data_IF_752331598739
#
_entry.id   IF_752331598739
#
_cell.length_a   1.000
_cell.length_b   1.000
_cell.length_c   1.000
_cell.angle_alpha   90.00
_cell.angle_beta   90.00
_cell.angle_gamma   90.00
#
_symmetry.space_group_name_H-M   'P 1'
#
loop_
_entity.id
_entity.type
_entity.pdbx_description
1 polymer ?
#
# COMPACT_ATOMS: atom_id res chain seq x y z
N UNK A 1 -34.62 -6.36 -56.38
CA UNK A 1 -35.11 -7.21 -56.58
C UNK A 1 -33.75 -8.74 -55.37
N UNK A 2 -34.30 -8.92 -53.76
CA UNK A 2 -33.30 -9.90 -53.48
C UNK A 2 -33.22 -11.37 -54.17
N UNK A 3 -32.62 -12.16 -53.95
CA UNK A 3 -32.10 -12.83 -52.71
C UNK A 3 -30.39 -13.21 -52.85
N UNK A 4 -29.61 -13.54 -51.81
CA UNK A 4 -29.09 -14.95 -51.14
C UNK A 4 -28.96 -16.18 -51.74
N UNK A 5 -28.22 -16.75 -51.48
CA UNK A 5 -28.26 -18.79 -51.61
C UNK A 5 -26.87 -19.19 -50.08
N UNK A 6 -27.02 -19.62 -49.42
CA UNK A 6 -26.35 -20.72 -48.49
C UNK A 6 -26.40 -22.09 -49.62
N UNK A 7 -25.76 -22.68 -49.27
CA UNK A 7 -25.74 -23.51 -47.81
C UNK A 7 -25.19 -24.84 -47.87
N UNK A 8 -24.49 -25.88 -46.91
CA UNK A 8 -24.17 -27.19 -46.72
C UNK A 8 -22.94 -27.80 -47.59
N UNK A 9 -22.28 -28.54 -46.54
CA UNK A 9 -21.52 -29.89 -47.84
C UNK A 9 -21.51 -30.90 -46.46
N UNK A 10 -22.38 -31.80 -46.54
CA UNK A 10 -22.89 -33.12 -45.55
C UNK A 10 -21.17 -34.07 -45.68
N UNK A 11 -20.84 -35.08 -44.67
CA UNK A 11 -19.64 -36.15 -44.99
C UNK A 11 -20.53 -37.19 -45.69
N UNK A 12 -19.71 -38.21 -45.76
CA UNK A 12 -19.49 -39.52 -45.71
C UNK A 12 -18.28 -40.36 -45.25
N UNK A 13 -18.61 -41.06 -44.46
CA UNK A 13 -17.76 -42.16 -43.31
C UNK A 13 -17.16 -43.33 -43.97
N UNK A 14 -16.28 -43.73 -44.02
CA UNK A 14 -15.68 -45.09 -44.45
C UNK A 14 -14.52 -45.71 -43.31
N UNK A 15 -15.11 -46.65 -42.36
CA UNK A 15 -14.69 -47.42 -41.54
C UNK A 15 -13.10 -48.86 -42.68
N UNK A 16 -12.63 -49.06 -41.74
CA UNK A 16 -11.95 -49.75 -40.55
C UNK A 16 -10.89 -50.55 -40.68
N UNK A 17 -10.05 -51.02 -39.55
CA UNK A 17 -9.14 -52.17 -39.44
C UNK A 17 -8.45 -51.76 -38.15
N UNK A 18 -8.40 -52.33 -36.92
CA UNK A 18 -7.51 -52.34 -35.84
C UNK A 18 -7.59 -53.73 -35.25
N UNK A 19 -6.14 -54.13 -35.26
CA UNK A 19 -5.95 -55.67 -34.45
C UNK A 19 -5.62 -54.73 -33.16
N UNK A 20 -6.04 -55.63 -32.14
CA UNK A 20 -5.60 -55.64 -30.47
C UNK A 20 -5.13 -56.28 -30.42
N UNK A 21 -3.41 -56.01 -29.53
CA UNK A 21 -2.88 -56.56 -29.01
C UNK A 21 -2.63 -56.11 -27.08
N UNK A 22 -3.67 -56.98 -26.39
CA UNK A 22 -3.32 -56.58 -24.76
C UNK A 22 -1.91 -56.55 -24.08
N UNK A 23 -1.57 -56.24 -23.34
CA UNK A 23 -0.61 -56.75 -21.97
C UNK A 23 -0.58 -56.21 -21.07
N UNK A 24 -0.78 -56.71 -20.14
CA UNK A 24 -1.47 -56.36 -18.46
C UNK A 24 -0.29 -55.43 -18.01
N UNK A 25 -0.24 -54.21 -17.57
CA UNK A 25 0.28 -52.98 -17.08
C UNK A 25 0.03 -53.39 -15.35
N UNK A 26 -0.62 -54.59 -14.98
CA UNK A 26 -1.12 -54.11 -13.41
C UNK A 26 -0.05 -54.71 -12.73
N UNK A 27 0.84 -55.33 -13.45
CA UNK A 27 1.85 -56.49 -12.20
C UNK A 27 3.14 -55.38 -11.75
N UNK A 28 3.82 -54.36 -13.02
CA UNK A 28 4.61 -53.39 -12.78
C UNK A 28 4.56 -52.72 -11.16
N UNK A 29 3.16 -52.06 -11.10
CA UNK A 29 2.88 -50.90 -10.32
C UNK A 29 2.86 -51.75 -8.42
N UNK A 30 2.53 -53.21 -9.11
CA UNK A 30 2.43 -53.75 -7.08
C UNK A 30 3.64 -54.00 -6.93
N UNK A 31 4.82 -53.98 -7.61
CA UNK A 31 6.35 -54.57 -7.37
C UNK A 31 7.16 -53.00 -6.69
N UNK A 32 6.57 -52.11 -7.60
CA UNK A 32 6.97 -50.36 -6.98
C UNK A 32 6.51 -50.11 -5.52
N UNK A 33 5.01 -50.54 -5.13
CA UNK A 33 4.39 -50.14 -3.63
C UNK A 33 5.50 -50.54 -2.74
N UNK A 34 5.37 -51.90 -3.00
CA UNK A 34 5.76 -52.75 -1.83
C UNK A 34 7.76 -52.44 -1.40
N UNK A 35 8.38 -51.63 -2.87
CA UNK A 35 9.59 -51.76 -2.18
C UNK A 35 9.72 -50.43 -1.66
N UNK A 36 8.53 -49.44 -1.73
CA UNK A 36 8.56 -48.37 -1.15
C UNK A 36 8.29 -48.40 0.78
N UNK A 37 7.37 -49.07 0.86
CA UNK A 37 6.92 -49.34 2.36
C UNK A 37 7.65 -49.68 3.35
N UNK A 38 8.98 -50.78 2.81
CA UNK A 38 10.03 -51.90 3.46
C UNK A 38 11.15 -50.52 3.37
N UNK A 39 11.21 -49.49 2.70
CA UNK A 39 12.26 -48.21 3.03
C UNK A 39 11.99 -47.39 4.00
N UNK A 40 10.26 -47.06 4.06
CA UNK A 40 10.05 -46.24 5.38
C UNK A 40 10.20 -46.51 6.75
N UNK A 41 9.78 -48.57 6.75
CA UNK A 41 9.63 -48.99 7.83
C UNK A 41 11.38 -48.91 8.64
N UNK A 42 12.30 -49.74 7.47
CA UNK A 42 13.59 -50.08 7.91
C UNK A 42 14.96 -48.43 8.21
N UNK A 43 14.16 -47.44 7.54
CA UNK A 43 14.94 -46.13 7.64
C UNK A 43 14.61 -44.74 8.02
N UNK A 44 13.31 -44.68 7.99
CA UNK A 44 12.49 -43.39 8.45
C UNK A 44 11.27 -43.62 10.32
N UNK A 45 12.08 -44.48 10.87
CA UNK A 45 11.35 -44.87 12.18
C UNK A 45 11.11 -43.27 12.73
N UNK A 46 10.05 -42.85 13.47
CA UNK A 46 9.86 -41.65 13.96
C UNK A 46 10.99 -41.30 15.14
N UNK A 47 11.40 -40.53 14.66
CA UNK A 47 12.68 -39.54 15.42
C UNK A 47 11.38 -39.27 16.65
N UNK A 48 11.70 -39.42 17.96
CA UNK A 48 10.95 -38.92 18.90
C UNK A 48 11.85 -37.74 19.51
N UNK A 49 11.57 -36.33 19.07
CA UNK A 49 12.23 -35.50 19.31
C UNK A 49 12.14 -35.19 20.72
N UNK A 50 13.35 -34.82 21.70
CA UNK A 50 13.02 -34.71 23.31
C UNK A 50 11.93 -33.39 23.34
N UNK A 51 10.78 -33.70 24.37
CA UNK A 51 10.64 -32.29 25.02
C UNK A 51 11.36 -31.54 25.85
N UNK A 52 12.00 -30.66 25.52
CA UNK A 52 12.28 -29.40 26.21
C UNK A 52 10.80 -28.46 25.71
N UNK A 53 10.56 -28.45 27.41
CA UNK A 53 9.22 -27.92 27.71
C UNK A 53 9.98 -26.17 28.07
N UNK A 54 9.76 -25.22 26.32
CA UNK A 54 9.71 -24.05 26.49
C UNK A 54 9.23 -23.30 27.59
N UNK A 55 8.99 -23.63 28.80
CA UNK A 55 8.38 -22.35 29.63
C UNK A 55 8.51 -21.24 29.34
N UNK A 56 7.25 -19.88 28.40
CA UNK A 56 7.56 -19.03 28.55
C UNK A 56 7.63 -18.37 30.08
N UNK A 57 8.60 -18.16 30.09
CA UNK A 57 8.44 -17.16 31.32
C UNK A 57 7.62 -16.08 31.25
N UNK A 58 6.08 -15.89 31.01
CA UNK A 58 5.34 -15.12 31.42
C UNK A 58 5.85 -14.51 32.46
N UNK A 59 6.55 -13.34 32.48
CA UNK A 59 6.68 -11.98 32.93
C UNK A 59 4.82 -11.73 33.59
N UNK A 60 4.70 -12.15 34.56
CA UNK A 60 3.18 -11.22 35.01
C UNK A 60 3.29 -9.80 35.36
N UNK A 61 3.63 -9.35 34.07
CA UNK A 61 3.33 -8.21 34.35
C UNK A 61 1.87 -7.80 34.31
N UNK A 62 1.33 -7.13 35.46
CA UNK A 62 -0.36 -7.14 35.63
C UNK A 62 -1.44 -7.11 34.35
N UNK A 63 -2.16 -8.14 35.11
CA UNK A 63 -3.43 -8.26 33.99
C UNK A 63 -4.11 -6.52 34.34
N UNK A 64 -3.94 -5.68 32.75
CA UNK A 64 -4.08 -4.25 32.62
C UNK A 64 -3.99 -4.81 31.26
N UNK A 65 -5.48 -4.18 31.12
CA UNK A 65 -5.79 -4.07 29.40
C UNK A 65 -4.85 -4.68 28.37
N UNK A 66 -5.92 -5.42 27.80
CA UNK A 66 -5.42 -6.12 26.65
C UNK A 66 -5.48 -4.70 25.20
N UNK A 67 -4.53 -4.90 24.83
CA UNK A 67 -4.18 -3.53 24.00
C UNK A 67 -4.79 -4.09 22.80
N UNK A 68 -5.59 -2.94 22.10
CA UNK A 68 -6.15 -2.95 21.36
C UNK A 68 -5.35 -3.15 20.16
N UNK A 69 -5.39 -3.91 19.09
CA UNK A 69 -4.84 -4.41 17.98
C UNK A 69 -6.06 -4.15 16.88
N UNK A 70 -6.09 -3.09 16.57
CA UNK A 70 -6.58 -2.23 15.64
C UNK A 70 -6.28 -2.64 13.76
N UNK A 71 -5.29 -3.31 13.89
CA UNK A 71 -4.99 -4.11 12.11
C UNK A 71 -5.26 -5.68 12.17
N UNK A 72 -6.45 -5.98 13.48
CA UNK A 72 -7.29 -7.39 13.37
C UNK A 72 -8.71 -6.58 13.45
N UNK A 73 -9.68 -7.93 12.40
CA UNK A 73 -10.77 -7.22 12.73
C UNK A 73 -11.39 -7.94 10.91
N UNK A 74 -12.49 -7.10 11.06
CA UNK A 74 -13.59 -7.06 9.54
C UNK A 74 -14.08 -5.72 9.16
N UNK A 75 -14.25 -5.83 7.47
CA UNK A 75 -15.24 -4.67 7.41
C UNK A 75 -16.36 -5.20 7.26
N UNK A 76 -17.22 -4.69 8.06
CA UNK A 76 -18.78 -4.28 8.41
C UNK A 76 -19.54 -3.38 7.38
N UNK A 77 -20.75 -3.54 6.90
CA UNK A 77 -21.29 -2.89 6.37
C UNK A 77 -22.01 -1.08 7.54
N UNK A 78 -22.03 -0.34 6.98
CA UNK A 78 -22.04 0.88 7.86
C UNK A 78 -23.63 0.65 7.97
N UNK A 79 -24.34 1.47 8.95
CA UNK A 79 -26.02 1.97 9.45
C UNK A 79 -26.43 2.01 8.35
N UNK A 80 -27.79 1.25 7.53
CA UNK A 80 -28.41 1.74 6.76
C UNK A 80 -28.76 3.47 6.78
N UNK A 81 -28.57 3.99 5.75
CA UNK A 81 -28.31 5.62 5.13
C UNK A 81 -27.33 6.26 5.83
N UNK A 82 -26.34 5.31 6.52
CA UNK A 82 -24.89 6.17 6.35
C UNK A 82 -24.18 6.91 5.14
N UNK A 83 -24.40 8.00 5.23
CA UNK A 83 -23.71 8.82 4.29
C UNK A 83 -21.68 8.95 4.31
N UNK A 84 -21.03 9.04 3.35
CA UNK A 84 -20.10 9.14 3.03
C UNK A 84 -19.56 10.19 3.63
N UNK A 85 -18.09 10.82 4.33
CA UNK A 85 -18.03 11.32 4.65
C UNK A 85 -17.35 12.80 3.99
N UNK A 86 -17.67 12.70 2.63
CA UNK A 86 -17.54 13.72 1.68
C UNK A 86 -17.78 13.07 0.66
N UNK A 87 -18.73 13.82 -0.86
CA UNK A 87 -18.98 13.47 -2.19
C UNK A 87 -18.15 14.09 -3.18
N UNK A 88 -18.32 13.61 -4.41
CA UNK A 88 -17.47 14.74 -5.34
C UNK A 88 -18.05 16.45 -5.75
N UNK A 89 -18.99 16.13 -5.26
CA UNK A 89 -19.98 17.80 -5.04
C UNK A 89 -19.36 18.82 -3.64
N UNK A 90 -19.27 17.97 -2.56
CA UNK A 90 -18.77 18.56 -1.43
C UNK A 90 -17.85 19.30 -1.32
N UNK A 91 -16.95 18.16 -1.71
CA UNK A 91 -15.00 18.28 -2.05
C UNK A 91 -14.29 18.55 -3.90
N UNK A 92 -13.98 19.87 -3.63
CA UNK A 92 -13.18 20.42 -4.27
C UNK A 92 -11.70 20.33 -4.76
N UNK A 93 -11.38 19.21 -3.58
CA UNK A 93 -9.96 18.63 -3.67
C UNK A 93 -9.63 16.99 -4.26
N UNK A 94 -10.66 16.25 -5.00
CA UNK A 94 -10.81 15.24 -5.26
C UNK A 94 -10.24 14.97 -6.72
N UNK A 95 -8.96 14.53 -6.59
CA UNK A 95 -8.02 14.63 -8.10
C UNK A 95 -9.00 13.19 -9.17
N UNK A 96 -8.77 13.86 -10.47
CA UNK A 96 -9.96 13.23 -11.43
C UNK A 96 -9.64 11.53 -11.42
N UNK A 97 -8.88 10.90 -11.48
CA UNK A 97 -8.22 9.54 -11.30
C UNK A 97 -8.32 8.70 -10.02
N UNK A 98 -9.22 9.48 -9.00
CA UNK A 98 -9.64 8.74 -7.78
C UNK A 98 -11.30 9.37 -7.89
N UNK A 99 -11.62 10.45 -8.35
CA UNK A 99 -12.82 10.59 -8.42
C UNK A 99 -14.06 9.72 -9.44
N UNK A 100 -13.86 8.27 -9.02
CA UNK A 100 -14.87 7.35 -9.36
C UNK A 100 -16.47 7.85 -9.95
N UNK A 101 -17.10 8.40 -8.31
CA UNK A 101 -18.52 9.17 -8.48
C UNK A 101 -18.39 10.08 -10.17
N UNK A 102 -17.41 10.85 -9.98
CA UNK A 102 -17.46 11.57 -11.27
C UNK A 102 -17.69 10.83 -12.44
N UNK A 103 -16.63 10.18 -12.70
CA UNK A 103 -16.36 8.95 -13.74
C UNK A 103 -17.91 7.83 -13.98
N UNK A 104 -18.67 7.96 -12.95
CA UNK A 104 -19.92 7.09 -13.63
C UNK A 104 -19.75 5.85 -13.08
N UNK A 105 -18.95 5.58 -12.16
CA UNK A 105 -18.81 3.99 -11.39
C UNK A 105 -20.06 3.32 -11.59
N UNK A 106 -20.69 2.12 -11.74
CA UNK A 106 -22.05 1.85 -11.80
C UNK A 106 -22.89 1.73 -10.26
N UNK A 107 -21.69 1.25 -9.71
CA UNK A 107 -22.16 1.06 -7.61
C UNK A 107 -21.36 1.54 -7.18
N UNK A 108 -21.89 2.18 -6.14
CA UNK A 108 -21.19 2.89 -5.10
C UNK A 108 -21.42 1.84 -3.24
N UNK A 109 -21.17 0.75 -3.83
CA UNK A 109 -21.16 -0.23 -2.81
C UNK A 109 -20.64 -0.28 -1.76
N UNK A 110 -19.14 0.23 -2.48
CA UNK A 110 -18.05 0.37 -2.00
C UNK A 110 -17.82 1.35 -0.46
N UNK A 111 -18.67 2.39 -0.97
CA UNK A 111 -18.61 3.28 0.34
C UNK A 111 -19.52 3.24 1.87
N UNK A 112 -20.04 1.89 1.76
CA UNK A 112 -20.83 1.84 2.76
C UNK A 112 -20.15 0.39 3.87
N UNK A 113 -18.83 0.64 3.77
CA UNK A 113 -18.34 -0.30 4.96
C UNK A 113 -17.76 0.49 6.27
N UNK A 114 -17.43 0.31 6.92
CA UNK A 114 -16.33 0.63 8.01
C UNK A 114 -15.99 -0.56 8.20
N UNK A 115 -14.50 -0.16 9.36
CA UNK A 115 -13.69 -1.71 9.83
C UNK A 115 -14.24 -1.67 11.20
N UNK A 116 -14.02 -3.14 11.73
CA UNK A 116 -14.39 -3.08 13.19
C UNK A 116 -13.25 -3.85 13.18
N UNK A 117 -12.56 -3.56 14.51
CA UNK A 117 -10.68 -4.24 15.18
C UNK A 117 -11.91 -5.39 15.81
N UNK A 118 -11.49 -6.34 16.23
CA UNK A 118 -11.83 -7.61 16.89
C UNK A 118 -11.75 -7.22 18.46
N UNK A 119 -11.00 -6.12 19.17
CA UNK A 119 -11.07 -6.16 20.58
C UNK A 119 -12.07 -6.28 21.41
N UNK A 120 -13.70 -6.03 20.79
CA UNK A 120 -14.54 -5.83 22.12
C UNK A 120 -14.55 -4.42 22.20
N UNK A 121 -15.34 -3.97 23.50
CA UNK A 121 -16.01 -3.34 24.01
C UNK A 121 -14.32 -2.07 24.37
N UNK A 122 -14.22 -0.93 24.33
CA UNK A 122 -13.08 -0.24 24.35
C UNK A 122 -12.36 -0.31 22.83
N UNK A 123 -12.50 -1.47 22.25
CA UNK A 123 -11.38 -1.62 20.73
C UNK A 123 -11.61 -1.01 19.73
N UNK A 124 -12.86 -0.02 19.95
CA UNK A 124 -13.88 0.49 18.72
C UNK A 124 -12.94 1.30 17.84
N UNK A 125 -13.05 1.08 16.52
CA UNK A 125 -12.66 2.59 15.20
C UNK A 125 -13.88 3.18 15.33
N UNK A 126 -14.23 4.03 16.04
CA UNK A 126 -15.47 5.24 15.60
C UNK A 126 -14.95 6.02 14.00
N UNK A 127 -16.07 6.44 13.55
CA UNK A 127 -16.28 6.82 12.33
C UNK A 127 -15.74 8.35 12.93
N UNK A 128 -14.61 9.30 11.60
CA UNK A 128 -14.40 10.25 11.46
C UNK A 128 -15.40 11.56 12.12
N UNK A 129 -14.21 12.08 13.05
CA UNK A 129 -15.68 13.13 13.48
C UNK A 129 -14.37 14.47 13.63
N UNK A 130 -15.17 15.18 13.11
CA UNK A 130 -14.01 16.21 12.58
C UNK A 130 -13.93 17.53 13.50
N UNK A 131 -15.26 17.95 14.86
CA UNK A 131 -15.11 18.47 15.70
C UNK A 131 -14.03 17.90 16.56
N UNK A 132 -13.84 16.52 16.80
CA UNK A 132 -13.07 15.99 17.71
C UNK A 132 -11.55 16.00 17.01
N UNK A 133 -11.48 16.09 15.72
CA UNK A 133 -10.13 16.05 15.10
C UNK A 133 -9.48 17.49 15.35
N UNK A 134 -10.08 18.62 15.09
CA UNK A 134 -9.87 19.91 15.15
C UNK A 134 -9.86 20.38 16.76
N UNK A 135 -10.36 19.91 17.70
CA UNK A 135 -9.79 20.42 18.77
C UNK A 135 -8.39 19.68 19.31
N UNK A 136 -8.23 18.23 18.64
CA UNK A 136 -7.04 17.94 18.96
C UNK A 136 -5.95 18.67 18.40
N UNK A 137 -6.01 19.04 16.99
CA UNK A 137 -5.22 19.95 16.10
C UNK A 137 -5.18 21.27 16.33
N UNK A 138 -5.94 22.10 17.24
CA UNK A 138 -5.80 23.45 16.84
C UNK A 138 -5.07 24.36 17.31
N UNK A 139 -4.40 25.04 16.54
CA UNK A 139 -3.22 25.63 16.86
C UNK A 139 -1.17 24.57 15.99
N UNK A 140 -1.88 24.13 15.76
CA UNK A 140 -0.84 22.90 15.24
C UNK A 140 -1.14 22.44 13.86
N UNK A 141 -0.02 21.69 13.23
CA UNK A 141 0.41 21.21 12.26
C UNK A 141 0.74 20.11 11.98
N UNK A 142 0.59 19.55 10.79
CA UNK A 142 0.73 18.21 9.99
C UNK A 142 1.65 18.22 8.56
N UNK A 143 2.66 17.67 8.38
CA UNK A 143 2.99 17.38 7.34
C UNK A 143 2.91 15.81 6.99
N UNK A 144 2.69 15.65 5.72
CA UNK A 144 2.67 14.32 5.30
C UNK A 144 3.64 14.44 3.79
N UNK A 145 4.88 12.97 3.91
CA UNK A 145 5.61 12.51 2.96
C UNK A 145 5.50 11.83 2.94
N UNK A 146 5.40 11.80 1.11
CA UNK A 146 5.46 10.56 0.15
C UNK A 146 5.39 10.80 -1.27
N UNK A 147 4.55 9.27 -1.87
CA UNK A 147 4.54 9.35 -3.35
C UNK A 147 2.65 9.57 -3.14
N UNK A 148 2.05 9.37 -4.30
CA UNK A 148 0.73 9.56 -4.53
C UNK A 148 -0.40 8.61 -3.68
N UNK A 149 0.00 7.93 -2.83
CA UNK A 149 -0.85 7.03 -1.82
C UNK A 149 -0.66 8.45 -0.45
N UNK A 150 0.25 8.63 -0.39
CA UNK A 150 0.53 9.94 0.44
C UNK A 150 -0.49 10.73 0.27
N UNK A 151 0.12 11.59 -0.89
CA UNK A 151 -1.86 12.61 -1.57
C UNK A 151 -2.56 11.90 -1.80
N UNK A 152 -3.06 10.97 -1.42
CA UNK A 152 -4.34 10.27 -1.17
C UNK A 152 -4.82 10.44 -0.19
N UNK A 153 -3.89 9.99 0.42
CA UNK A 153 -4.36 10.57 2.56
C UNK A 153 -4.74 12.14 2.69
N UNK A 154 -3.95 12.43 2.33
CA UNK A 154 -3.65 14.29 2.46
C UNK A 154 -5.43 14.99 1.77
N UNK A 155 -5.96 14.10 0.44
CA UNK A 155 -6.66 14.82 -0.47
C UNK A 155 -8.00 14.17 0.26
N UNK A 156 -8.19 12.99 1.04
CA UNK A 156 -9.27 12.39 2.22
C UNK A 156 -9.18 13.02 3.20
N UNK A 157 -8.28 13.69 3.86
CA UNK A 157 -8.38 14.48 5.02
C UNK A 157 -8.71 15.45 5.11
N UNK A 158 -8.33 16.18 4.21
CA UNK A 158 -8.91 17.66 3.48
C UNK A 158 -10.06 17.77 3.53
N UNK A 159 -10.79 16.62 2.38
CA UNK A 159 -12.13 16.89 2.13
C UNK A 159 -12.83 16.22 2.64
N UNK A 160 -12.12 14.98 4.13
CA UNK A 160 -13.18 15.18 5.30
C UNK A 160 -13.48 16.65 6.48
N UNK A 161 -11.93 16.92 6.37
CA UNK A 161 -12.36 18.45 7.33
C UNK A 161 -13.13 19.14 6.39
N UNK A 162 -12.99 19.83 5.01
CA UNK A 162 -13.85 20.82 4.20
C UNK A 162 -15.13 20.79 4.65
N UNK A 163 -16.13 19.41 4.88
CA UNK A 163 -17.08 19.55 5.14
C UNK A 163 -17.77 20.59 6.52
N UNK A 164 -16.26 20.57 7.36
CA UNK A 164 -16.73 21.59 8.39
C UNK A 164 -15.77 23.25 8.57
N UNK A 165 -14.94 23.40 7.92
CA UNK A 165 -13.87 24.51 7.01
C UNK A 165 -13.51 24.25 5.99
N UNK A 166 -13.77 24.79 4.95
CA UNK A 166 -12.96 25.00 3.71
C UNK A 166 -11.52 25.69 4.11
N UNK A 167 -10.56 24.85 3.71
CA UNK A 167 -9.07 25.29 3.52
C UNK A 167 -9.13 26.10 2.24
N UNK A 168 -7.89 27.20 2.91
CA UNK A 168 -7.34 27.71 1.53
C UNK A 168 -6.07 26.91 1.23
N UNK A 169 -5.79 26.80 -0.14
CA UNK A 169 -4.83 25.74 -0.60
C UNK A 169 -3.49 27.04 -1.24
N UNK A 170 -2.25 26.47 -0.84
CA UNK A 170 -1.24 27.02 -1.49
C UNK A 170 -0.18 26.25 -1.68
N UNK A 171 0.52 26.70 -3.10
CA UNK A 171 1.95 25.61 -3.71
C UNK A 171 3.01 26.34 -3.14
N UNK A 172 4.34 26.10 -2.43
CA UNK A 172 5.40 26.92 -2.23
C UNK A 172 6.32 26.04 -1.35
N UNK A 173 7.81 26.41 -2.49
CA UNK A 173 8.86 25.72 -2.05
C UNK A 173 8.71 23.59 -2.07
N UNK A 174 7.71 23.45 -3.25
CA UNK A 174 8.43 22.47 -3.27
C UNK A 174 7.26 21.66 -2.49
N UNK A 175 6.17 22.16 -2.04
CA UNK A 175 5.04 21.72 -0.86
C UNK A 175 3.67 22.16 -1.30
N UNK A 176 2.87 21.33 -1.22
CA UNK A 176 1.25 22.39 -1.07
C UNK A 176 0.91 22.09 0.01
N UNK A 177 0.13 23.12 0.59
CA UNK A 177 -0.67 23.89 1.62
C UNK A 177 -1.79 23.60 2.08
N UNK A 178 -2.42 23.43 2.97
CA UNK A 178 -3.91 23.92 3.34
C UNK A 178 -3.66 23.96 4.40
N UNK A 179 -4.48 25.27 4.50
CA UNK A 179 -4.48 26.00 6.14
C UNK A 179 -6.31 26.14 6.06
N UNK A 180 -6.67 26.02 7.72
CA UNK A 180 -7.73 25.89 8.47
C UNK A 180 -8.00 27.56 9.15
N UNK A 181 -8.33 28.00 8.67
CA UNK A 181 -7.79 29.93 9.76
C UNK A 181 -8.68 29.63 10.97
N UNK A 182 -10.25 28.91 10.70
CA UNK A 182 -10.87 28.89 12.07
C UNK A 182 -10.43 28.26 13.41
N UNK A 183 -9.80 27.25 12.85
CA UNK A 183 -8.75 26.15 14.23
C UNK A 183 -7.18 26.20 14.05
N UNK A 184 -6.70 27.08 13.51
CA UNK A 184 -5.24 27.39 13.65
C UNK A 184 -4.32 26.06 13.03
N UNK A 185 -5.02 25.55 12.28
CA UNK A 185 -4.42 23.90 11.71
C UNK A 185 -4.24 24.28 10.33
N UNK A 186 -2.71 23.74 10.14
CA UNK A 186 -2.39 23.50 8.74
C UNK A 186 -1.71 22.31 8.34
N UNK A 187 -2.13 21.56 7.08
CA UNK A 187 -1.91 20.83 6.69
C UNK A 187 -0.82 20.81 5.18
N UNK A 188 0.05 20.12 5.64
CA UNK A 188 1.63 20.44 3.96
C UNK A 188 1.72 19.02 3.67
N UNK A 189 2.11 19.12 2.46
CA UNK A 189 2.36 17.76 1.67
C UNK A 189 3.94 17.64 0.92
N UNK A 190 4.49 17.31 1.10
CA UNK A 190 5.81 17.40 0.37
C UNK A 190 6.01 15.55 -0.53
N UNK A 191 6.24 16.06 -1.65
CA UNK A 191 6.50 14.43 -2.60
C UNK A 191 7.81 14.45 -2.65
N UNK A 192 7.90 12.69 -2.23
CA UNK A 192 9.00 11.94 -2.37
C UNK A 192 8.65 10.72 -2.37
N UNK A 193 9.14 10.15 -3.64
CA UNK A 193 8.58 8.92 -3.92
C UNK A 193 9.01 7.70 -3.37
N UNK A 194 10.38 8.47 -3.12
CA UNK A 194 11.59 7.16 -2.12
C UNK A 194 11.96 7.47 -0.94
N UNK A 195 11.64 8.68 -0.49
CA UNK A 195 11.71 9.28 0.80
C UNK A 195 13.41 9.85 1.29
N UNK A 196 14.23 8.61 0.35
CA UNK A 196 15.78 9.73 0.43
C UNK A 196 15.82 10.20 -0.84
N UNK A 197 16.66 11.16 -1.01
CA UNK A 197 17.30 11.71 -2.04
C UNK A 197 17.98 10.96 -3.43
N UNK A 198 17.02 11.91 -4.42
CA UNK A 198 16.75 11.07 -5.53
C UNK A 198 16.59 11.86 -6.95
N UNK A 199 16.81 11.49 -8.04
CA UNK A 199 16.88 12.14 -9.37
C UNK A 199 16.35 10.77 -10.59
N UNK A 200 15.76 11.99 -11.55
CA UNK A 200 15.99 11.02 -12.74
C UNK A 200 17.53 10.48 -13.14
N UNK A 201 17.40 9.33 -13.99
CA UNK A 201 19.08 8.88 -14.26
C UNK A 201 19.52 10.09 -15.57
N UNK A 202 18.03 10.00 -16.46
CA UNK A 202 18.38 11.01 -17.74
C UNK A 202 17.61 12.46 -17.50
N UNK A 203 16.90 13.10 -16.67
CA UNK A 203 16.57 13.91 -16.25
C UNK A 203 15.39 14.02 -16.72
N UNK A 204 14.77 15.30 -16.17
CA UNK A 204 12.92 15.30 -16.69
C UNK A 204 12.95 15.89 -17.98
N UNK A 205 12.33 15.12 -19.11
CA UNK A 205 11.64 15.77 -19.86
C UNK A 205 11.72 16.73 -20.24
N UNK A 206 12.15 17.79 -20.82
CA UNK A 206 12.58 19.03 -21.06
C UNK A 206 11.07 20.19 -20.50
N UNK A 207 9.66 19.17 -21.12
CA UNK A 207 8.22 19.85 -20.76
C UNK A 207 7.90 20.13 -19.19
N UNK A 208 8.16 19.40 -18.73
CA UNK A 208 8.38 18.74 -17.27
C UNK A 208 8.89 20.06 -15.93
N UNK A 209 9.85 20.63 -16.34
CA UNK A 209 11.31 21.33 -15.68
C UNK A 209 11.73 20.48 -14.29
N UNK A 210 12.83 20.99 -13.88
CA UNK A 210 13.70 20.63 -12.79
C UNK A 210 12.62 20.09 -11.44
N UNK A 211 11.91 21.19 -11.05
CA UNK A 211 11.12 21.26 -9.76
C UNK A 211 9.87 20.20 -10.34
N UNK A 212 9.88 19.44 -11.15
CA UNK A 212 8.64 19.02 -11.50
C UNK A 212 9.17 17.23 -11.38
N UNK A 213 10.59 16.98 -11.57
CA UNK A 213 11.19 15.26 -11.96
C UNK A 213 10.26 14.57 -10.95
N UNK A 214 9.77 14.18 -10.66
CA UNK A 214 8.60 13.28 -9.48
C UNK A 214 7.37 12.87 -10.30
N UNK A 215 6.71 13.88 -10.89
CA UNK A 215 5.39 13.52 -11.64
C UNK A 215 5.59 13.01 -12.64
N UNK A 216 7.16 12.35 -13.00
CA UNK A 216 6.98 11.83 -14.66
C UNK A 216 7.27 10.66 -14.29
N UNK A 217 6.84 9.93 -15.05
CA UNK A 217 6.66 8.58 -15.74
C UNK A 217 7.69 8.52 -16.88
N UNK A 218 9.19 8.62 -16.21
CA UNK A 218 10.60 8.82 -17.23
C UNK A 218 11.72 7.83 -16.51
N UNK A 219 12.10 7.09 -16.90
CA UNK A 219 13.99 6.53 -16.58
C UNK A 219 13.57 5.77 -15.34
N UNK A 220 15.02 5.19 -15.40
CA UNK A 220 15.25 4.49 -13.94
C UNK A 220 16.09 6.09 -13.22
N UNK A 221 16.10 5.68 -11.67
CA UNK A 221 15.99 6.34 -10.87
C UNK A 221 17.25 6.34 -10.32
N UNK A 222 18.37 7.40 -9.94
CA UNK A 222 19.35 7.39 -9.23
C UNK A 222 18.70 7.63 -7.74
N UNK A 223 18.92 6.69 -6.75
CA UNK A 223 18.71 6.67 -5.14
C UNK A 223 19.73 6.57 -5.19
N UNK A 224 20.22 7.73 -3.40
CA UNK A 224 20.78 7.65 -2.52
C UNK A 224 20.43 7.39 -1.05
N UNK A 225 21.00 5.54 -0.75
CA UNK A 225 19.69 4.94 -0.12
C UNK A 225 20.61 5.52 1.21
N UNK A 226 21.57 6.10 1.95
CA UNK A 226 22.06 6.78 2.85
C UNK A 226 21.72 7.88 3.24
N UNK A 227 20.96 8.87 2.28
CA UNK A 227 20.75 10.18 2.28
C UNK A 227 19.21 10.32 2.33
N UNK A 228 18.74 11.01 3.58
CA UNK A 228 17.29 11.54 3.39
C UNK A 228 17.35 12.37 2.47
N UNK A 229 15.94 12.80 2.03
CA UNK A 229 15.77 13.84 1.28
C UNK A 229 15.50 14.95 1.94
N UNK A 230 16.16 16.00 1.70
CA UNK A 230 16.94 16.96 2.54
C UNK A 230 15.96 18.24 2.53
N UNK A 231 14.94 18.77 1.74
CA UNK A 231 14.11 19.61 1.65
C UNK A 231 13.62 19.38 3.04
N UNK A 232 12.66 18.43 2.91
CA UNK A 232 11.48 18.17 4.05
C UNK A 232 11.84 17.83 5.14
N UNK A 233 12.86 17.75 6.18
CA UNK A 233 13.85 17.12 6.89
C UNK A 233 13.83 18.82 8.25
N UNK A 234 14.14 19.80 8.05
CA UNK A 234 13.69 21.12 8.39
C UNK A 234 12.44 21.28 8.55
N UNK A 235 11.66 21.14 7.76
CA UNK A 235 9.79 21.24 7.95
C UNK A 235 9.24 20.23 8.92
N UNK A 236 10.01 19.23 9.27
CA UNK A 236 9.65 17.72 9.79
C UNK A 236 9.93 18.47 11.70
N UNK A 237 11.10 19.13 11.49
CA UNK A 237 11.12 19.72 12.92
C UNK A 237 10.03 20.77 13.53
N UNK A 238 9.36 21.83 11.89
CA UNK A 238 8.42 23.01 13.04
C UNK A 238 7.24 22.22 12.55
N UNK A 239 6.61 21.12 12.57
CA UNK A 239 5.36 20.51 12.61
C UNK A 239 5.13 19.57 13.92
N UNK A 240 3.97 19.77 14.40
CA UNK A 240 3.51 18.86 15.83
C UNK A 240 3.71 17.51 14.79
N UNK A 241 2.75 16.76 13.76
CA UNK A 241 2.83 15.77 13.72
C UNK A 241 3.75 15.44 12.01
N UNK A 242 4.45 14.17 11.86
CA UNK A 242 4.88 13.91 10.50
C UNK A 242 4.27 12.64 9.84
N UNK A 243 3.42 12.41 9.01
CA UNK A 243 3.62 11.05 8.71
C UNK A 243 4.38 10.75 7.10
N UNK A 244 5.19 9.93 7.47
CA UNK A 244 5.97 9.18 6.04
C UNK A 244 5.09 8.14 5.67
N UNK A 245 5.18 7.83 4.04
CA UNK A 245 4.42 6.80 3.52
C UNK A 245 5.44 6.28 2.05
N UNK A 246 5.85 5.62 1.78
CA UNK A 246 6.02 5.15 0.40
C UNK A 246 6.43 3.83 0.48
N UNK A 247 5.89 3.30 -1.18
CA UNK A 247 6.30 1.94 -1.23
C UNK A 247 6.29 1.48 -2.56
N UNK A 248 5.42 2.06 -3.55
CA UNK A 248 5.31 0.80 -5.04
C UNK A 248 6.25 1.78 -5.95
N UNK A 249 7.07 3.16 -5.62
CA UNK A 249 7.63 3.47 -6.69
C UNK A 249 8.87 2.87 -6.73
N UNK A 250 9.62 2.02 -5.21
CA UNK A 250 10.61 1.39 -5.30
C UNK A 250 10.48 0.10 -6.17
N UNK A 251 9.27 -0.78 -7.05
CA UNK A 251 9.77 -1.16 -7.96
C UNK A 251 10.24 -0.88 -9.15
N UNK A 252 10.27 0.30 -9.37
CA UNK A 252 10.76 0.75 -10.70
C UNK A 252 12.32 0.96 -11.18
N UNK A 253 12.54 0.60 -12.26
CA UNK A 253 13.97 0.54 -12.11
C UNK A 253 15.20 1.73 -11.73
N UNK A 254 15.81 1.24 -11.20
CA UNK A 254 16.31 2.04 -10.46
C UNK A 254 17.95 1.77 -10.21
N UNK A 255 19.05 2.77 -10.00
CA UNK A 255 20.57 2.66 -9.80
C UNK A 255 20.95 3.17 -8.18
N UNK A 256 20.82 2.16 -7.56
CA UNK A 256 21.67 2.41 -5.91
C UNK A 256 22.10 3.32 -5.68
N UNK A 257 22.47 3.94 -5.04
CA UNK A 257 24.45 4.57 -4.67
C UNK A 257 24.04 4.84 -2.68
N UNK A 258 25.55 4.69 -2.38
CA UNK A 258 25.86 4.32 -0.84
C UNK A 258 26.77 5.55 -1.19
N UNK A 259 27.05 6.85 -0.27
CA UNK A 259 28.10 7.60 -0.44
C UNK A 259 28.58 7.58 -1.86
N UNK A 260 27.76 8.30 -2.88
CA UNK A 260 28.40 8.44 -3.95
C UNK A 260 28.61 7.26 -5.02
N UNK A 261 28.90 6.35 -4.00
CA UNK A 261 28.90 4.66 -4.99
C UNK A 261 27.50 3.93 -5.46
N UNK A 262 27.84 3.43 -6.64
CA UNK A 262 26.64 2.15 -7.17
C UNK A 262 26.95 1.28 -6.45
N UNK A 263 26.16 1.09 -5.66
CA UNK A 263 25.54 -0.10 -4.96
C UNK A 263 24.61 -1.42 -5.64
N UNK A 264 24.34 -1.02 -6.39
CA UNK A 264 23.88 -2.11 -7.39
C UNK A 264 22.10 -1.20 -8.32
N UNK A 265 21.59 -1.72 -8.75
CA UNK A 265 20.44 -1.65 -9.35
C UNK A 265 19.08 -3.07 -9.50
N UNK A 266 17.65 -1.88 -9.83
CA UNK A 266 16.76 -2.71 -10.12
C UNK A 266 16.40 -2.68 -11.14
N UNK A 267 15.93 -3.36 -12.51
CA UNK A 267 15.56 -3.29 -13.65
C UNK A 267 16.53 -2.91 -14.73
N UNK A 268 17.98 -2.94 -14.60
CA UNK A 268 19.16 -3.18 -14.92
C UNK A 268 19.28 -3.66 -15.74
N UNK A 269 19.51 -3.05 -17.37
CA UNK A 269 20.27 -4.63 -18.33
C UNK A 269 21.56 -4.73 -17.65
N UNK A 270 22.28 -5.77 -17.74
CA UNK A 270 22.93 -6.82 -17.43
C UNK A 270 24.48 -6.36 -17.92
N UNK A 271 24.14 -5.72 -19.44
CA UNK A 271 25.26 -5.82 -19.85
C UNK A 271 26.12 -5.30 -19.68
N UNK A 272 26.54 -4.26 -19.22
CA UNK A 272 27.87 -3.18 -19.29
C UNK A 272 28.35 -3.64 -17.42
N UNK A 273 28.59 -4.62 -17.37
CA UNK A 273 29.05 -5.84 -16.20
C UNK A 273 29.49 -5.03 -15.17
N UNK A 274 29.27 -3.82 -14.44
CA UNK A 274 29.57 -3.44 -13.05
C UNK A 274 28.99 -3.02 -12.03
N UNK A 275 27.38 -3.37 -11.98
CA UNK A 275 26.55 -3.10 -11.15
C UNK A 275 25.38 -4.44 -10.80
N UNK A 276 25.68 -4.79 -9.52
CA UNK A 276 24.93 -5.87 -9.20
C UNK A 276 23.54 -5.69 -8.97
N UNK A 277 22.87 -6.29 -9.63
CA UNK A 277 21.05 -7.06 -9.63
C UNK A 277 20.56 -7.23 -8.31
N UNK A 278 19.88 -6.21 -7.67
CA UNK A 278 19.03 -6.23 -6.07
C UNK A 278 17.66 -6.23 -6.24
N UNK A 279 17.17 -6.86 -5.66
CA UNK A 279 15.49 -6.90 -5.17
C UNK A 279 15.20 -4.91 -4.89
N UNK A 280 13.98 -4.99 -5.31
CA UNK A 280 13.60 -3.92 -4.99
C UNK A 280 13.09 -3.53 -3.91
N UNK A 281 13.01 -4.53 -2.63
CA UNK A 281 13.37 -4.20 -1.41
C UNK A 281 13.89 -4.03 -0.64
N UNK A 282 15.48 -4.24 -1.37
CA UNK A 282 16.51 -3.66 -0.92
C UNK A 282 16.87 -1.80 -0.99
N UNK A 283 16.46 -1.38 -1.80
CA UNK A 283 16.69 -0.02 -1.95
C UNK A 283 15.12 0.48 -0.92
N UNK A 284 14.17 0.11 -0.87
CA UNK A 284 12.60 0.34 0.39
C UNK A 284 13.40 0.25 1.88
N UNK A 285 14.02 -0.78 2.17
CA UNK A 285 14.42 -1.29 3.26
C UNK A 285 15.44 -0.07 3.73
N UNK A 286 16.08 0.23 3.28
CA UNK A 286 17.47 1.18 3.02
C UNK A 286 16.87 2.48 3.77
N UNK A 287 16.03 2.69 2.69
CA UNK A 287 15.45 4.25 2.00
C UNK A 287 14.45 4.59 3.91
N UNK A 288 14.08 3.47 4.16
CA UNK A 288 12.97 3.53 5.45
C UNK A 288 13.76 3.66 7.02
N UNK A 289 15.26 2.46 6.45
CA UNK A 289 16.17 2.60 8.09
C UNK A 289 16.71 3.98 7.84
N UNK A 290 17.08 4.95 6.68
CA UNK A 290 17.64 6.19 6.92
C UNK A 290 17.03 7.19 6.81
N UNK A 291 15.78 7.36 6.86
CA UNK A 291 14.34 7.94 7.00
C UNK A 291 13.90 8.15 8.39
N UNK A 292 13.56 6.69 9.26
CA UNK A 292 13.21 6.53 10.61
C UNK A 292 14.16 6.85 11.32
N UNK A 293 15.76 6.16 11.13
CA UNK A 293 16.45 6.88 11.70
C UNK A 293 17.08 8.49 12.40
N UNK A 294 17.13 8.62 11.15
CA UNK A 294 16.96 10.63 10.91
C UNK A 294 16.04 11.01 11.59
N UNK A 295 14.58 10.94 11.47
CA UNK A 295 13.29 10.79 12.64
C UNK A 295 13.34 10.94 14.01
N UNK A 296 14.12 9.55 14.48
CA UNK A 296 14.13 9.34 15.68
C UNK A 296 15.42 10.25 16.37
N UNK A 297 16.65 10.58 15.53
CA UNK A 297 17.71 11.29 16.08
C UNK A 297 17.47 12.46 16.07
N UNK A 298 16.40 13.41 15.18
CA UNK A 298 16.16 14.62 14.94
C UNK A 298 16.33 15.53 15.89
N UNK A 299 17.14 16.50 16.32
CA UNK A 299 17.43 17.46 17.36
C UNK A 299 16.66 18.25 17.15
N UNK A 300 15.92 18.46 18.25
CA UNK A 300 14.72 19.59 18.42
C UNK A 300 13.56 19.40 18.31
N UNK A 301 13.19 17.84 17.91
CA UNK A 301 11.94 17.76 17.28
C UNK A 301 11.09 17.33 18.76
N UNK A 302 9.79 17.48 18.87
CA UNK A 302 9.17 17.86 19.63
C UNK A 302 7.84 16.75 19.42
N UNK A 303 7.33 16.89 18.29
CA UNK A 303 6.35 15.96 17.63
C UNK A 303 6.29 14.46 17.63
N UNK A 304 5.20 13.85 16.54
CA UNK A 304 5.25 12.73 16.70
C UNK A 304 5.21 12.12 15.47
N UNK A 305 6.14 11.60 14.56
CA UNK A 305 6.59 10.91 13.56
C UNK A 305 5.88 9.49 13.58
N UNK A 306 5.25 9.06 12.54
CA UNK A 306 3.98 8.04 11.90
C UNK A 306 4.37 7.67 10.86
N UNK A 307 4.46 6.23 10.73
CA UNK A 307 4.73 5.10 9.67
C UNK A 307 3.53 4.95 9.21
N UNK A 308 2.98 5.45 8.28
CA UNK A 308 1.89 4.67 7.36
C UNK A 308 2.49 3.24 6.54
N UNK A 309 1.98 1.99 6.95
CA UNK A 309 2.93 0.81 6.22
C UNK A 309 2.24 1.00 4.69
N UNK A 310 2.80 -0.17 3.66
CA UNK A 310 2.30 -0.27 2.59
C UNK A 310 0.68 -0.20 2.49
N UNK A 311 -0.03 0.44 1.39
CA UNK A 311 -1.79 0.09 1.07
C UNK A 311 -1.38 -0.83 -0.17
N UNK A 312 -1.95 -1.98 -0.72
CA UNK A 312 -1.44 -3.13 -1.39
C UNK A 312 -2.20 -2.67 -2.46
N UNK A 313 -2.01 -2.97 -3.80
CA UNK A 313 -2.60 -2.84 -5.05
C UNK A 313 -3.56 -4.57 -4.97
N UNK A 314 -4.22 -4.74 -5.80
CA UNK A 314 -5.47 -5.46 -6.26
C UNK A 314 -5.24 -5.50 -7.73
N UNK A 315 -4.16 -5.83 -8.40
CA UNK A 315 -4.26 -6.57 -9.68
C UNK A 315 -4.65 -7.92 -10.04
N UNK A 316 -5.54 -8.42 -10.94
CA UNK A 316 -5.72 -9.56 -11.85
C UNK A 316 -5.66 -9.11 -12.76
N UNK A 317 -5.36 -10.22 -13.89
CA UNK A 317 -5.22 -10.66 -14.86
C UNK A 317 -3.77 -10.04 -15.73
N UNK A 318 -3.00 -9.21 -15.12
CA UNK A 318 -2.22 -8.77 -15.75
C UNK A 318 -1.46 -7.83 -14.35
N UNK A 319 -0.69 -6.77 -14.66
CA UNK A 319 -0.42 -5.78 -13.70
C UNK A 319 -0.28 -4.06 -14.82
N UNK A 320 -0.28 -3.19 -13.78
CA UNK A 320 -0.17 -1.44 -14.43
C UNK A 320 0.11 -1.60 -15.66
N UNK A 321 1.19 -2.39 -16.29
CA UNK A 321 1.39 -1.92 -17.56
C UNK A 321 1.11 -2.93 -18.41
N UNK A 322 0.38 -4.02 -18.05
CA UNK A 322 0.22 -5.70 -18.31
C UNK A 322 -1.11 -5.60 -19.34
N UNK A 323 -2.31 -4.96 -18.94
CA UNK A 323 -3.34 -4.79 -18.59
C UNK A 323 -4.34 -5.73 -17.84
N UNK A 324 -3.92 -5.11 -16.55
CA UNK A 324 -4.46 -6.08 -15.18
C UNK A 324 -5.25 -4.80 -15.12
N UNK A 325 -6.48 -5.94 -14.12
CA UNK A 325 -7.66 -4.65 -14.23
C UNK A 325 -7.98 -5.18 -12.14
N UNK A 326 -9.07 -4.44 -11.97
CA UNK A 326 -9.65 -4.59 -10.30
C UNK A 326 -10.70 -4.90 -10.11
N UNK A 327 -11.94 -6.16 -10.75
CA UNK A 327 -13.12 -5.93 -11.00
C UNK A 327 -13.83 -6.49 -9.53
N UNK A 328 -13.37 -6.21 -8.64
CA UNK A 328 -14.04 -6.77 -7.08
C UNK A 328 -14.74 -6.00 -7.10
N UNK A 329 -16.11 -6.04 -6.41
CA UNK A 329 -17.10 -5.40 -6.22
C UNK A 329 -17.53 -5.05 -4.72
N UNK A 330 -17.06 -6.25 -3.59
CA UNK A 330 -17.26 -6.41 -2.44
C UNK A 330 -15.40 -6.58 -1.92
N UNK A 331 -15.93 -5.95 -0.25
CA UNK A 331 -14.50 -6.34 0.57
C UNK A 331 -14.44 -8.01 0.44
N UNK A 332 -13.45 -8.28 0.83
CA UNK A 332 -13.04 -9.74 1.04
C UNK A 332 -13.82 -9.95 2.40
N UNK A 333 -13.96 -11.18 2.58
CA UNK A 333 -14.95 -11.78 3.65
C UNK A 333 -13.83 -12.04 4.84
N UNK A 334 -13.98 -12.19 5.96
CA UNK A 334 -12.92 -12.28 7.18
C UNK A 334 -12.14 -13.50 6.96
N UNK A 335 -13.12 -14.53 6.50
CA UNK A 335 -12.22 -15.92 6.43
C UNK A 335 -11.40 -16.43 4.83
N UNK A 336 -11.55 -15.46 4.41
CA UNK A 336 -10.40 -15.19 2.84
C UNK A 336 -9.19 -15.03 3.18
N UNK A 337 -8.46 -15.91 2.30
CA UNK A 337 -7.32 -15.72 2.69
C UNK A 337 -6.87 -14.23 1.67
N UNK A 338 -6.27 -13.75 2.44
CA UNK A 338 -6.07 -12.02 1.87
C UNK A 338 -4.10 -12.02 1.67
N UNK A 339 -3.58 -12.84 0.54
CA UNK A 339 -2.32 -13.00 0.13
C UNK A 339 -1.56 -11.78 -0.49
N UNK A 340 -0.41 -11.36 0.39
CA UNK A 340 -0.04 -10.05 -0.43
C UNK A 340 1.02 -10.39 -1.24
N UNK A 341 1.29 -10.52 -2.42
CA UNK A 341 1.98 -10.48 -3.27
C UNK A 341 3.85 -9.76 -2.84
N UNK A 342 4.59 -10.61 -3.62
CA UNK A 342 5.92 -9.86 -3.72
C UNK A 342 5.75 -8.47 -5.03
N UNK A 343 6.43 -7.52 -4.53
CA UNK A 343 7.45 -7.51 -3.71
C UNK A 343 6.60 -6.24 -2.42
N UNK A 344 5.40 -6.16 -2.29
CA UNK A 344 4.63 -5.53 -1.72
C UNK A 344 4.88 -6.37 0.12
N UNK A 345 4.62 -7.78 -0.19
CA UNK A 345 4.85 -8.22 1.15
C UNK A 345 6.00 -8.11 1.78
N UNK A 346 7.41 -8.09 0.93
CA UNK A 346 8.75 -7.83 1.05
C UNK A 346 8.86 -6.65 1.78
N UNK A 347 8.35 -4.79 1.24
CA UNK A 347 8.41 -4.01 1.77
C UNK A 347 7.40 -3.78 2.91
N UNK A 348 6.32 -4.58 2.95
CA UNK A 348 5.89 -3.89 4.68
C UNK A 348 6.72 -5.10 5.79
N UNK A 349 7.22 -6.13 5.20
CA UNK A 349 7.69 -6.65 6.66
C UNK A 349 9.15 -5.80 6.83
N UNK A 350 9.64 -5.05 5.56
CA UNK A 350 11.00 -4.31 6.00
C UNK A 350 10.70 -3.28 6.22
N UNK A 351 9.68 -2.75 6.47
CA UNK A 351 9.17 -1.05 7.05
C UNK A 351 8.85 -1.97 8.33
N UNK A 352 8.07 -2.98 9.20
CA UNK A 352 7.69 -2.91 10.34
C UNK A 352 9.40 -3.31 10.92
N UNK A 353 10.21 -3.94 10.34
CA UNK A 353 12.11 -4.75 10.73
C UNK A 353 12.33 -2.65 11.37
N UNK A 354 12.37 -2.20 10.10
CA UNK A 354 13.28 -1.12 10.57
C UNK A 354 12.54 -0.20 11.19
N UNK A 355 10.93 -0.35 11.41
CA UNK A 355 10.35 0.89 12.26
C UNK A 355 10.55 -0.01 13.50
N UNK A 356 10.66 -1.21 13.58
CA UNK A 356 10.87 -1.27 15.19
C UNK A 356 12.40 -1.10 15.82
N UNK A 357 13.27 -1.24 14.68
CA UNK A 357 14.90 -0.66 15.04
C UNK A 357 14.87 0.89 15.96
N UNK A 358 13.57 1.67 14.63
CA UNK A 358 14.45 3.06 15.04
C UNK A 358 13.35 3.06 16.19
N UNK A 359 12.08 2.82 16.45
CA UNK A 359 11.37 2.84 17.75
C UNK A 359 12.22 3.03 18.90
N UNK A 360 13.13 1.76 18.85
CA UNK A 360 14.12 1.70 20.44
C UNK A 360 15.05 3.09 20.76
N UNK A 361 15.58 3.41 19.14
CA UNK A 361 16.46 4.86 19.02
C UNK A 361 15.63 5.85 19.89
N UNK A 362 14.27 6.37 18.51
CA UNK A 362 13.14 7.46 18.98
C UNK A 362 13.41 7.66 20.95
N UNK A 363 12.79 6.10 21.40
CA UNK A 363 12.44 6.18 22.86
C UNK A 363 13.55 6.78 23.64
N UNK A 364 15.06 6.31 23.24
CA UNK A 364 15.90 6.59 23.69
C UNK A 364 16.19 8.27 23.55
N UNK A 365 16.21 8.83 22.67
CA UNK A 365 15.93 9.98 21.87
C UNK A 365 14.79 11.23 22.72
N UNK A 366 13.82 10.71 23.67
CA UNK A 366 12.31 11.23 23.92
C UNK A 366 11.28 11.88 22.58
N UNK A 367 11.48 11.25 21.56
CA UNK A 367 10.97 11.34 19.69
C UNK A 367 10.20 10.04 20.03
N UNK A 368 8.58 10.71 19.96
CA UNK A 368 7.50 10.00 19.48
C UNK A 368 7.28 9.31 18.50
N UNK A 369 7.50 7.79 17.70
CA UNK A 369 7.39 7.01 16.47
C UNK A 369 6.39 6.28 16.81
N UNK A 370 5.29 6.57 16.01
CA UNK A 370 4.34 5.77 15.75
C UNK A 370 3.90 5.05 14.40
N UNK A 371 3.21 3.88 14.79
CA UNK A 371 2.92 3.07 13.49
C UNK A 371 1.60 2.92 13.27
N UNK A 372 1.08 3.64 12.11
CA UNK A 372 -0.10 3.54 11.37
C UNK A 372 -0.25 2.42 10.33
N UNK A 373 -0.56 0.90 11.26
CA UNK A 373 -1.07 -0.06 9.86
C UNK A 373 -1.74 -0.34 9.60
N UNK A 374 -1.84 -0.07 8.17
CA UNK A 374 -3.18 0.06 7.04
C UNK A 374 -2.81 -1.24 6.33
N UNK A 375 -1.68 -2.23 6.65
CA UNK A 375 -2.03 -3.21 5.49
C UNK A 375 -2.82 -3.96 5.25
N UNK A 376 -2.92 -4.95 6.49
CA UNK A 376 -4.16 -5.89 6.47
C UNK A 376 -5.60 -5.29 6.52
N UNK A 377 -5.93 -4.12 6.58
CA UNK A 377 -6.98 -3.40 6.19
C UNK A 377 -7.31 -3.44 4.84
N UNK A 378 -6.37 -2.84 4.14
CA UNK A 378 -6.77 -2.39 3.07
C UNK A 378 -6.55 -3.40 2.17
N UNK A 379 -5.82 -4.14 2.45
CA UNK A 379 -5.51 -6.12 1.74
C UNK A 379 -6.90 -6.50 1.51
N UNK A 380 -8.04 -6.27 2.79
CA UNK A 380 -9.58 -6.48 2.17
C UNK A 380 -10.25 -5.93 1.75
N UNK A 381 -9.63 -5.02 0.54
CA UNK A 381 -10.73 -4.10 -0.09
C UNK A 381 -10.31 -3.66 -1.62
N UNK A 382 -10.60 -5.14 -2.18
CA UNK A 382 -10.09 -4.67 -3.82
C UNK A 382 -11.08 -4.28 -4.44
N UNK A 383 -12.46 -3.88 -3.42
CA UNK A 383 -13.58 -3.27 -4.20
C UNK A 383 -13.50 -1.72 -4.09
N UNK A 384 -11.81 -1.30 -3.35
CA UNK A 384 -12.17 0.48 -3.26
C UNK A 384 -11.54 1.20 -4.81
N UNK A 385 -10.94 0.16 -5.46
CA UNK A 385 -9.98 0.95 -6.37
C UNK A 385 -10.64 1.76 -7.84
N UNK A 386 -10.46 2.63 -7.88
CA UNK A 386 -11.21 3.41 -9.70
C UNK A 386 -11.10 1.99 -10.72
N UNK A 387 -10.31 0.84 -11.04
CA UNK A 387 -10.09 0.95 -12.18
C UNK A 387 -10.54 1.03 -13.47
N UNK A 388 -11.55 1.10 -14.43
CA UNK A 388 -11.31 1.89 -15.29
C UNK A 388 -12.08 3.44 -15.01
N UNK A 389 -12.62 3.84 -13.97
CA UNK A 389 -13.58 4.56 -13.09
C UNK A 389 -12.74 5.98 -12.73
N UNK A 390 -11.17 5.91 -13.21
CA UNK A 390 -10.38 6.86 -12.35
C UNK A 390 -10.39 8.10 -13.61
N UNK A 391 -10.60 7.81 -14.85
CA UNK A 391 -10.77 8.56 -15.84
C UNK A 391 -11.93 9.14 -16.85
N UNK A 392 -11.91 10.02 -17.48
CA UNK A 392 -13.37 10.64 -18.26
C UNK A 392 -13.57 9.36 -19.17
N UNK A 393 -14.36 9.50 -20.35
CA UNK A 393 -14.30 9.06 -21.67
C UNK A 393 -12.92 9.16 -22.93
N UNK A 394 -12.48 8.38 -23.17
CA UNK A 394 -11.44 8.73 -24.21
C UNK A 394 -10.41 7.67 -24.31
N UNK A 395 -9.03 7.76 -25.02
CA UNK A 395 -7.83 7.26 -25.20
C UNK A 395 -6.99 7.45 -24.39
N UNK A 396 -6.73 7.29 -22.93
CA UNK A 396 -5.91 7.62 -22.10
C UNK A 396 -4.28 6.75 -22.18
N UNK A 397 -4.12 6.96 -23.23
CA UNK A 397 -2.49 6.24 -23.38
C UNK A 397 -2.24 4.67 -22.55
N UNK A 398 -3.54 4.11 -22.20
CA UNK A 398 -3.16 2.67 -21.67
C UNK A 398 -3.20 3.32 -20.30
N UNK A 399 -2.96 3.95 -19.96
CA UNK A 399 -3.37 4.49 -18.38
C UNK A 399 -5.27 4.15 -17.90
N UNK A 400 -5.78 3.51 -18.72
CA UNK A 400 -7.03 3.11 -18.39
C UNK A 400 -7.58 2.74 -16.97
N UNK A 401 -6.80 1.98 -16.35
CA UNK A 401 -6.92 0.95 -15.38
C UNK A 401 -6.39 1.06 -14.22
N UNK A 402 -6.61 1.36 -13.05
CA UNK A 402 -5.81 2.15 -11.69
C UNK A 402 -6.43 1.35 -10.65
N UNK A 403 -5.82 -0.10 -10.22
CA UNK A 403 -5.98 -0.89 -9.25
C UNK A 403 -4.80 -0.33 -8.15
N UNK A 404 -4.30 0.48 -8.40
CA UNK A 404 -2.80 1.24 -7.04
C UNK A 404 -3.49 1.99 -6.12
N UNK A 405 -4.17 3.28 -6.83
CA UNK A 405 -5.02 4.41 -6.05
C UNK A 405 -6.86 3.70 -5.43
N UNK A 406 -6.87 4.70 -4.84
CA UNK A 406 -8.45 4.39 -4.35
C UNK A 406 -9.49 5.39 -5.12
N UNK A 407 -10.53 4.99 -5.08
CA UNK A 407 -11.55 6.05 -5.24
C UNK A 407 -11.81 7.19 -4.08
N UNK A 408 -12.02 7.89 -3.79
CA UNK A 408 -12.29 9.09 -2.90
C UNK A 408 -13.65 9.78 -3.10
N UNK A 409 -14.82 9.76 -2.34
CA UNK A 409 -14.43 9.12 -1.23
C UNK A 409 -13.78 7.65 -1.10
N UNK A 410 -13.97 6.85 -0.21
CA UNK A 410 -13.42 5.45 -0.43
C UNK A 410 -12.51 4.29 0.89
N UNK A 411 -12.05 3.69 1.04
CA UNK A 411 -11.57 2.70 1.45
C UNK A 411 -10.33 3.82 2.43
N UNK A 412 -10.06 4.57 1.80
CA UNK A 412 -8.87 5.39 1.84
C UNK A 412 -9.29 6.30 3.55
N UNK A 413 -10.38 6.13 3.94
CA UNK A 413 -11.09 7.47 4.57
C UNK A 413 -10.80 6.99 5.98
N UNK A 414 -10.58 5.39 6.23
CA UNK A 414 -10.26 4.60 7.45
C UNK A 414 -8.53 4.99 7.60
N UNK A 415 -8.19 5.90 7.13
CA UNK A 415 -6.81 6.31 7.32
C UNK A 415 -6.65 7.22 8.49
N UNK A 416 -7.66 8.10 8.13
CA UNK A 416 -8.15 9.51 8.52
C UNK A 416 -8.73 9.45 10.32
N UNK A 417 -9.45 7.74 10.24
CA UNK A 417 -9.62 7.38 11.67
C UNK A 417 -8.90 6.87 12.59
N UNK A 418 -8.01 6.09 12.06
CA UNK A 418 -6.31 5.68 12.81
C UNK A 418 -5.63 6.45 12.98
N UNK A 419 -5.44 7.50 12.34
CA UNK A 419 -4.79 8.69 12.64
C UNK A 419 -5.42 9.30 13.59
N UNK A 420 -6.81 9.98 13.52
CA UNK A 420 -7.55 10.64 14.66
C UNK A 420 -7.15 9.69 16.37
N UNK A 421 -7.37 8.17 16.14
CA UNK A 421 -7.18 7.72 17.26
C UNK A 421 -5.87 7.38 17.68
N UNK A 422 -4.78 7.55 16.63
CA UNK A 422 -2.84 7.66 17.25
C UNK A 422 -2.76 8.85 18.06
N UNK A 423 -3.52 10.14 17.42
CA UNK A 423 -3.29 11.29 17.99
C UNK A 423 -4.80 11.72 19.19
N UNK A 424 -4.89 11.32 18.99
CA UNK A 424 -5.94 10.93 20.59
C UNK A 424 -5.56 10.24 21.76
N UNK A 425 -4.24 9.26 21.51
CA UNK A 425 -3.58 9.03 23.13
C UNK A 425 -2.51 9.81 23.23
#
# INVERSE_FOLDING_TARGET
MIPSLGILLAGVRRSRHAIAKTTPVSALAALLFLAAATFWLLFLGPLRSPHTTLSSGASTHGLGATSCDTTLGEWVRDPAGARPHYTNATCAFIQDYQNCMKHGRPSLDFLQWRWRPDGGPGCELPRFDAARFFRIVRGKSILFVGDSLASSHVTSLVCTLSEAEIPTRRSADGFEHWRFPAHDFAVSFFWTPFQVRWRLTSGPPAAVGPDRQGEVFAGPNDLHLDEPEERWMPAAKENDYVVVSASHWFARPAVYYRRGQAVGCHGCATTDGNVTALPPRYAQRAAFRTVLRALAGLDGFKGTAILRTVAPTHYANGGWFDGGECPDTQPLDRDETADMAEPEGGFYRAQLEEFRAAEEEARKNGVRLRLMDVTRIMLRRPDGHPDRYGHGAGDHGGFDIDCLHWCLPGPIDVWNELLLQIMSG
#
